data_IF_715581375379
#
_entry.id   IF_715581375379
#
_cell.length_a   1.000
_cell.length_b   1.000
_cell.length_c   1.000
_cell.angle_alpha   90.00
_cell.angle_beta   90.00
_cell.angle_gamma   90.00
#
_symmetry.space_group_name_H-M   'P 1'
#
loop_
_entity.id
_entity.type
_entity.pdbx_description
1 polymer ?
#
# COMPACT_ATOMS: atom_id res chain seq x y z
N UNK A 1 43.72 -0.31 73.20
CA UNK A 1 43.02 -1.42 72.73
C UNK A 1 41.97 -0.95 71.87
N UNK A 2 41.77 -2.39 71.25
CA UNK A 2 41.87 -2.54 69.87
C UNK A 2 40.50 -2.89 68.99
N UNK A 3 40.66 -2.81 67.93
CA UNK A 3 39.50 -3.21 66.75
C UNK A 3 39.37 -2.34 65.85
N UNK A 4 39.77 -1.84 64.61
CA UNK A 4 39.87 -2.43 63.21
C UNK A 4 38.43 -2.75 62.48
N UNK A 5 38.64 -1.95 61.41
CA UNK A 5 38.05 -2.73 60.11
C UNK A 5 37.47 -1.99 58.65
N UNK A 6 38.21 -1.70 57.86
CA UNK A 6 37.41 -2.21 56.16
C UNK A 6 36.88 -0.38 55.74
N UNK A 7 36.65 0.02 54.64
CA UNK A 7 36.81 -0.83 53.14
C UNK A 7 37.14 0.46 52.39
N UNK A 8 37.94 0.81 51.58
CA UNK A 8 37.93 0.07 49.97
C UNK A 8 37.34 1.99 49.52
N UNK A 9 38.27 2.07 48.45
CA UNK A 9 38.00 3.22 47.59
C UNK A 9 36.80 3.30 46.65
N UNK A 10 36.30 4.13 46.01
CA UNK A 10 35.18 3.70 45.29
C UNK A 10 35.42 5.35 44.49
N UNK A 11 36.43 5.74 43.11
CA UNK A 11 36.40 6.66 42.54
C UNK A 11 35.31 6.17 41.13
N UNK A 12 34.54 6.43 41.47
CA UNK A 12 33.42 6.82 39.93
C UNK A 12 33.63 8.45 39.57
N UNK A 13 34.47 8.51 38.16
CA UNK A 13 34.58 10.06 37.87
C UNK A 13 33.36 9.88 36.68
N UNK A 14 32.76 10.90 36.61
CA UNK A 14 32.37 11.78 35.10
C UNK A 14 31.16 10.94 33.86
N UNK A 15 30.27 11.50 33.85
CA UNK A 15 29.70 11.53 32.31
C UNK A 15 27.80 12.23 32.76
N UNK A 16 27.89 13.53 32.78
CA UNK A 16 26.69 14.12 32.69
C UNK A 16 26.52 14.23 31.01
N UNK A 17 25.46 13.87 30.47
CA UNK A 17 25.02 14.13 29.24
C UNK A 17 23.71 14.41 29.25
N UNK A 18 23.62 15.31 28.31
CA UNK A 18 21.89 15.98 28.05
C UNK A 18 21.37 15.38 26.83
N UNK A 19 19.77 15.34 27.59
CA UNK A 19 18.64 16.05 26.56
C UNK A 19 18.16 15.12 25.71
N UNK A 20 16.65 14.52 25.43
CA UNK A 20 16.17 14.03 24.46
C UNK A 20 14.50 13.43 24.43
N UNK A 21 13.89 15.00 24.31
CA UNK A 21 12.58 14.83 23.79
C UNK A 21 11.41 13.06 23.73
N UNK A 22 10.56 14.06 24.55
CA UNK A 22 9.19 13.66 24.02
C UNK A 22 8.92 12.33 22.82
N UNK A 23 9.01 11.10 23.33
CA UNK A 23 8.35 9.90 22.52
C UNK A 23 7.07 10.08 22.82
N UNK A 24 5.94 10.93 22.29
CA UNK A 24 4.68 10.22 22.18
C UNK A 24 4.31 9.24 21.19
N UNK A 25 3.88 8.23 21.95
CA UNK A 25 2.83 7.35 21.18
C UNK A 25 3.83 6.47 20.75
N UNK A 26 3.92 4.58 21.60
CA UNK A 26 3.92 3.94 21.01
C UNK A 26 2.55 2.64 22.18
N UNK A 27 1.74 3.24 22.56
CA UNK A 27 0.71 2.54 23.04
C UNK A 27 -0.31 2.49 22.31
N UNK A 28 -0.58 1.63 21.37
CA UNK A 28 -1.87 1.34 20.99
C UNK A 28 -1.97 0.60 19.85
N UNK A 29 -1.19 -0.34 18.86
CA UNK A 29 -1.24 -1.23 17.60
C UNK A 29 -1.29 -2.76 17.87
N UNK A 30 -0.51 -3.08 18.89
CA UNK A 30 -0.04 -4.48 19.17
C UNK A 30 -1.56 -5.69 19.54
N UNK A 31 -2.09 -5.07 19.86
CA UNK A 31 -3.38 -6.22 20.43
C UNK A 31 -4.98 -6.03 19.47
N UNK A 32 -5.08 -6.59 18.02
CA UNK A 32 -6.54 -6.32 17.63
C UNK A 32 -6.38 -6.76 15.90
N UNK A 33 -5.17 -7.30 15.56
CA UNK A 33 -5.34 -7.72 13.75
C UNK A 33 -4.11 -9.40 14.67
N UNK A 34 -4.55 -9.93 14.48
CA UNK A 34 -3.76 -11.39 14.17
C UNK A 34 -2.49 -10.83 12.75
N UNK A 35 -1.30 -11.96 13.60
CA UNK A 35 -0.35 -11.79 12.24
C UNK A 35 -0.37 -12.01 10.70
N UNK A 36 -1.10 -11.01 10.54
CA UNK A 36 -1.25 -10.73 8.81
C UNK A 36 -0.08 -9.08 8.77
N UNK A 37 1.17 -9.37 8.17
CA UNK A 37 2.07 -8.23 7.75
C UNK A 37 0.86 -7.53 6.92
N UNK A 38 0.99 -6.12 7.27
CA UNK A 38 -0.03 -5.09 5.86
C UNK A 38 1.18 -5.53 4.52
N UNK A 39 -0.04 -5.56 3.76
CA UNK A 39 0.69 -5.92 2.55
C UNK A 39 1.37 -4.09 1.72
N UNK A 40 2.34 -4.14 1.44
CA UNK A 40 2.79 -2.74 0.33
C UNK A 40 2.06 -2.14 -0.06
N UNK A 41 2.33 -0.99 -0.57
CA UNK A 41 1.59 -0.20 -1.47
C UNK A 41 1.28 -0.85 -3.04
N UNK A 42 2.77 -1.57 -3.10
CA UNK A 42 2.61 -2.04 -4.76
C UNK A 42 2.23 -3.41 -4.43
N UNK A 43 2.25 -4.07 -3.60
CA UNK A 43 1.31 -5.57 -3.71
C UNK A 43 -0.40 -5.17 -4.06
N UNK A 44 -1.29 -4.08 -3.33
CA UNK A 44 -2.07 -3.56 -3.35
C UNK A 44 -2.65 -3.13 -4.68
N UNK A 45 -1.81 -2.20 -4.87
CA UNK A 45 -1.68 -1.68 -6.59
C UNK A 45 -1.73 -2.85 -6.98
N UNK A 46 -0.71 -3.62 -7.29
CA UNK A 46 -0.77 -5.03 -8.02
C UNK A 46 -2.54 -5.60 -8.24
N UNK A 47 -2.39 -6.01 -6.96
CA UNK A 47 -3.56 -6.96 -6.59
C UNK A 47 -4.96 -5.96 -7.00
N UNK A 48 -5.58 -4.85 -7.02
CA UNK A 48 -6.23 -3.79 -7.67
C UNK A 48 -6.02 -3.95 -9.47
N UNK A 49 -4.99 -3.90 -9.77
CA UNK A 49 -5.02 -4.21 -11.30
C UNK A 49 -5.40 -5.20 -11.76
N UNK A 50 -4.83 -6.61 -11.24
CA UNK A 50 -5.72 -7.83 -11.43
C UNK A 50 -7.23 -7.70 -10.74
N UNK A 51 -7.64 -7.54 -10.23
CA UNK A 51 -8.64 -7.06 -10.00
C UNK A 51 -9.88 -6.86 -10.68
N UNK A 52 -9.42 -5.20 -11.43
CA UNK A 52 -10.39 -4.39 -12.48
C UNK A 52 -9.76 -5.46 -13.99
N UNK A 53 -8.90 -5.91 -14.21
CA UNK A 53 -8.77 -6.88 -15.20
C UNK A 53 -10.07 -8.37 -15.78
N UNK A 54 -10.39 -8.33 -14.12
CA UNK A 54 -11.67 -9.34 -14.24
C UNK A 54 -12.94 -8.92 -14.69
N UNK A 55 -13.07 -7.58 -14.70
CA UNK A 55 -14.27 -6.72 -14.86
C UNK A 55 -14.61 -6.40 -16.14
N UNK A 56 -12.72 -5.70 -16.89
CA UNK A 56 -12.48 -5.31 -17.88
C UNK A 56 -11.00 -5.81 -18.18
N UNK A 57 -11.72 -6.78 -19.45
CA UNK A 57 -10.54 -7.71 -20.06
C UNK A 57 -10.19 -7.42 -21.13
N UNK A 58 -10.45 -6.25 -21.56
CA UNK A 58 -9.88 -5.56 -22.67
C UNK A 58 -8.90 -4.52 -22.03
N UNK A 59 -8.57 -4.29 -20.63
CA UNK A 59 -7.84 -3.13 -20.27
C UNK A 59 -6.61 -2.93 -20.99
N UNK A 60 -5.91 -2.08 -21.71
CA UNK A 60 -4.29 -2.39 -22.47
C UNK A 60 -3.77 -1.99 -21.07
N UNK A 61 -3.81 -0.52 -20.22
CA UNK A 61 -2.43 -0.07 -19.53
C UNK A 61 -3.66 0.40 -18.22
N UNK A 62 -3.14 0.21 -17.30
CA UNK A 62 -3.27 0.79 -15.76
C UNK A 62 -2.26 1.91 -15.17
N UNK A 63 -2.24 3.13 -15.24
CA UNK A 63 -1.17 4.19 -14.76
C UNK A 63 -1.82 4.73 -13.13
N UNK A 64 -1.65 3.99 -12.03
CA UNK A 64 -2.12 4.50 -10.59
C UNK A 64 -1.18 6.06 -10.44
N UNK A 65 -1.94 6.71 -9.71
CA UNK A 65 -1.22 8.41 -10.00
C UNK A 65 -1.44 9.08 -8.59
N UNK A 66 -1.19 7.57 -7.72
CA UNK A 66 -1.28 8.15 -6.42
C UNK A 66 -0.78 6.44 -5.71
N UNK A 67 -0.15 6.86 -4.50
CA UNK A 67 -0.34 6.01 -3.68
C UNK A 67 -1.12 4.65 -3.29
N UNK A 68 -2.46 6.15 -2.91
CA UNK A 68 -3.66 5.03 -2.64
C UNK A 68 -3.31 4.79 -1.23
N UNK A 69 -4.60 4.70 -0.19
CA UNK A 69 -4.93 4.58 1.20
C UNK A 69 -6.33 4.22 1.25
N UNK A 70 -6.79 3.99 3.16
CA UNK A 70 -8.04 3.49 3.22
C UNK A 70 -8.46 5.27 3.85
N UNK A 71 -9.68 5.62 2.83
CA UNK A 71 -9.92 7.08 2.99
C UNK A 71 -10.95 7.04 4.97
N UNK A 72 -10.58 6.20 5.63
CA UNK A 72 -11.28 6.33 6.60
C UNK A 72 -11.31 4.64 8.00
N UNK A 73 -11.89 4.51 8.91
CA UNK A 73 -12.16 3.82 9.23
C UNK A 73 -12.97 2.63 8.88
N UNK A 74 -12.42 1.25 8.80
CA UNK A 74 -13.29 0.34 8.11
C UNK A 74 -13.66 0.53 7.08
N UNK A 75 -12.89 1.75 5.97
CA UNK A 75 -13.15 1.67 4.57
C UNK A 75 -11.95 0.87 3.54
N UNK A 76 -12.45 -0.10 2.49
CA UNK A 76 -11.25 -0.55 1.69
C UNK A 76 -10.43 0.65 0.96
N UNK A 77 -8.93 -0.41 1.35
CA UNK A 77 -7.59 0.55 0.73
C UNK A 77 -8.14 0.99 -0.70
N UNK A 78 -8.00 1.44 -1.44
CA UNK A 78 -8.04 2.29 -2.71
C UNK A 78 -6.90 3.20 -3.20
N UNK A 79 -7.21 3.37 -4.73
CA UNK A 79 -6.29 4.31 -5.37
C UNK A 79 -7.24 5.16 -6.74
N UNK A 80 -6.21 6.15 -6.72
CA UNK A 80 -6.42 6.62 -7.83
C UNK A 80 -5.58 6.37 -9.04
N UNK A 81 -6.70 5.87 -10.79
CA UNK A 81 -5.61 5.36 -11.49
C UNK A 81 -6.43 6.17 -12.90
N UNK A 82 -5.35 5.71 -14.25
CA UNK A 82 -5.90 6.20 -15.07
C UNK A 82 -5.91 4.58 -15.96
N UNK A 83 -7.26 4.56 -16.41
CA UNK A 83 -7.05 3.02 -17.26
C UNK A 83 -7.13 2.90 -18.72
N UNK A 84 -6.44 2.72 -19.44
CA UNK A 84 -6.53 2.97 -21.04
C UNK A 84 -7.32 1.66 -21.28
N UNK A 85 -8.59 1.70 -21.93
CA UNK A 85 -9.64 0.38 -22.79
C UNK A 85 -9.83 0.57 -23.83
N UNK A 86 -9.70 0.07 -24.95
CA UNK A 86 -9.97 0.61 -26.49
C UNK A 86 -9.41 1.73 -26.56
N UNK A 87 -8.16 2.14 -26.34
CA UNK A 87 -7.44 3.18 -26.91
C UNK A 87 -7.87 4.35 -26.41
N UNK A 88 -9.31 4.36 -25.26
CA UNK A 88 -9.36 5.13 -24.51
C UNK A 88 -9.12 5.45 -22.75
N UNK A 89 -8.73 6.35 -22.38
CA UNK A 89 -7.95 6.89 -21.29
C UNK A 89 -9.26 7.14 -20.08
N UNK A 90 -9.67 6.67 -18.71
CA UNK A 90 -10.80 6.49 -18.06
C UNK A 90 -10.18 6.88 -16.83
N UNK A 91 -10.57 7.75 -15.89
CA UNK A 91 -10.20 8.08 -14.67
C UNK A 91 -10.91 7.19 -14.01
N UNK A 92 -10.13 6.17 -13.14
CA UNK A 92 -10.95 5.38 -11.97
C UNK A 92 -10.12 5.50 -10.71
N UNK A 93 -11.02 4.70 -9.53
CA UNK A 93 -10.48 4.67 -8.30
C UNK A 93 -10.76 3.02 -8.22
N UNK A 94 -9.79 2.38 -8.20
CA UNK A 94 -9.57 1.29 -8.18
C UNK A 94 -8.87 0.61 -6.33
N UNK A 95 -9.16 -0.88 -5.90
CA UNK A 95 -8.73 -1.36 -5.04
C UNK A 95 -9.02 -2.55 -5.03
N UNK A 96 -8.45 -3.73 -4.30
CA UNK A 96 -8.69 -5.30 -4.34
C UNK A 96 -10.23 -5.50 -3.80
N UNK A 97 -11.09 -4.66 -3.56
CA UNK A 97 -12.14 -4.89 -3.20
C UNK A 97 -13.19 -3.31 -3.57
N UNK A 98 -12.86 -3.09 -4.58
CA UNK A 98 -13.76 -1.68 -4.52
C UNK A 98 -13.28 -1.24 -5.84
N UNK A 99 -14.30 -1.19 -7.17
CA UNK A 99 -13.83 -0.30 -8.09
C UNK A 99 -15.05 0.52 -8.46
N UNK A 100 -14.71 1.96 -8.24
CA UNK A 100 -15.32 3.09 -9.05
C UNK A 100 -14.72 3.84 -9.92
N UNK A 101 -15.54 4.11 -11.09
CA UNK A 101 -14.96 5.12 -12.13
C UNK A 101 -15.07 6.48 -11.84
N UNK A 102 -14.15 7.39 -11.59
CA UNK A 102 -14.25 8.72 -11.36
C UNK A 102 -14.49 9.88 -12.65
N UNK A 103 -15.79 10.30 -12.93
CA UNK A 103 -16.11 11.21 -13.42
C UNK A 103 -16.20 11.20 -15.27
N UNK A 104 -16.77 10.02 -15.65
CA UNK A 104 -16.93 9.65 -16.59
C UNK A 104 -18.28 8.81 -16.96
N UNK A 105 -18.87 8.66 -17.71
CA UNK A 105 -19.77 7.23 -18.12
C UNK A 105 -18.91 6.35 -17.87
N UNK A 106 -19.43 5.17 -17.29
CA UNK A 106 -18.43 3.89 -17.04
C UNK A 106 -17.73 3.51 -18.63
N UNK A 107 -16.56 2.18 -18.65
CA UNK A 107 -16.36 2.37 -19.87
C UNK A 107 -17.29 1.07 -20.17
N UNK A 108 -17.74 1.02 -21.18
CA UNK A 108 -18.61 -0.07 -21.61
C UNK A 108 -18.18 -1.64 -20.78
N UNK A 109 -19.09 -2.32 -20.01
CA UNK A 109 -18.48 -3.15 -19.63
C UNK A 109 -18.76 -4.66 -19.97
N UNK A 110 -17.29 -5.08 -21.03
CA UNK A 110 -16.73 -5.68 -22.07
C UNK A 110 -18.24 -6.62 -21.87
N UNK A 111 -19.23 -6.80 -23.40
CA UNK A 111 -19.60 -8.52 -23.48
C UNK A 111 -18.01 -9.41 -23.06
N UNK A 112 -18.53 -10.48 -22.59
CA UNK A 112 -17.31 -11.52 -22.70
C UNK A 112 -16.53 -11.94 -23.86
N UNK A 113 -15.39 -11.14 -24.07
CA UNK A 113 -14.49 -11.99 -25.06
C UNK A 113 -15.15 -12.85 -25.71
N UNK A 114 -14.96 -13.05 -27.46
CA UNK A 114 -15.44 -14.51 -27.68
C UNK A 114 -14.28 -15.09 -27.44
N UNK A 115 -14.13 -16.99 -27.13
CA UNK A 115 -13.09 -17.31 -26.56
C UNK A 115 -12.11 -17.36 -27.56
N UNK A 116 -12.16 -17.07 -28.62
CA UNK A 116 -11.14 -17.00 -29.92
C UNK A 116 -10.47 -15.43 -30.08
N UNK A 117 -10.70 -14.57 -29.13
CA UNK A 117 -9.67 -13.54 -28.92
C UNK A 117 -7.88 -13.48 -28.46
N UNK A 118 -7.66 -13.19 -28.63
CA UNK A 118 -5.89 -13.07 -28.08
C UNK A 118 -6.37 -12.49 -26.70
N UNK A 119 -5.56 -13.23 -25.84
CA UNK A 119 -5.64 -12.36 -24.24
C UNK A 119 -4.80 -10.86 -24.49
N UNK A 120 -5.64 -9.84 -23.79
CA UNK A 120 -5.27 -8.13 -23.93
C UNK A 120 -3.70 -8.11 -23.07
N UNK A 121 -2.83 -8.04 -23.12
CA UNK A 121 -1.88 -7.67 -22.28
C UNK A 121 -1.69 -6.46 -21.95
N UNK A 122 -1.76 -6.71 -20.69
CA UNK A 122 -1.61 -5.49 -19.52
C UNK A 122 -0.28 -4.84 -19.14
N UNK A 123 -0.52 -3.69 -19.21
CA UNK A 123 1.00 -3.18 -18.84
C UNK A 123 0.62 -2.05 -17.20
N UNK A 124 0.96 -2.13 -16.42
CA UNK A 124 0.74 -1.92 -15.16
C UNK A 124 2.04 -0.68 -14.95
N UNK A 125 1.56 0.48 -14.67
CA UNK A 125 2.67 1.83 -14.33
C UNK A 125 1.79 2.31 -12.62
N UNK A 126 3.12 1.57 -11.90
CA UNK A 126 3.00 1.65 -10.65
C UNK A 126 3.29 3.21 -10.15
N UNK A 127 2.85 3.23 -8.78
CA UNK A 127 3.02 4.97 -8.65
C UNK A 127 4.44 5.00 -7.94
N UNK A 128 5.31 4.56 -7.76
CA UNK A 128 6.46 4.65 -7.32
C UNK A 128 7.46 4.57 -9.01
N UNK A 129 6.78 4.65 -9.83
CA UNK A 129 7.37 4.90 -11.61
C UNK A 129 7.84 3.08 -11.91
N UNK A 130 7.32 2.26 -11.66
CA UNK A 130 7.68 1.10 -11.91
C UNK A 130 6.99 0.47 -12.81
N UNK A 131 7.13 -0.45 -13.79
CA UNK A 131 6.19 -1.09 -14.59
C UNK A 131 6.11 -2.36 -14.80
N UNK A 132 5.14 -2.91 -14.97
CA UNK A 132 4.95 -4.57 -14.87
C UNK A 132 3.98 -4.43 -16.19
N UNK A 133 4.50 -5.99 -16.71
CA UNK A 133 3.49 -6.89 -18.12
C UNK A 133 2.86 -7.65 -17.69
N UNK A 134 1.37 -7.76 -17.90
CA UNK A 134 0.67 -9.00 -17.01
C UNK A 134 0.22 -9.59 -18.41
N UNK A 135 0.32 -10.64 -18.64
CA UNK A 135 -0.41 -11.72 -20.13
C UNK A 135 -2.02 -12.36 -19.41
#
# INVERSE_FOLDING_TARGET
>A
MSRVWTAVAGLAVAGAVLLGTTGCGDVGHRILYGTLKPKSTHEYQRESALEFRTVWANVERIRFTEEGGKPGLGASWRANAVATIEGRDYEVIIGPHALAVLHTDPPPKTPTLPPTASPVVLTVTYSDGSTEVID
#
